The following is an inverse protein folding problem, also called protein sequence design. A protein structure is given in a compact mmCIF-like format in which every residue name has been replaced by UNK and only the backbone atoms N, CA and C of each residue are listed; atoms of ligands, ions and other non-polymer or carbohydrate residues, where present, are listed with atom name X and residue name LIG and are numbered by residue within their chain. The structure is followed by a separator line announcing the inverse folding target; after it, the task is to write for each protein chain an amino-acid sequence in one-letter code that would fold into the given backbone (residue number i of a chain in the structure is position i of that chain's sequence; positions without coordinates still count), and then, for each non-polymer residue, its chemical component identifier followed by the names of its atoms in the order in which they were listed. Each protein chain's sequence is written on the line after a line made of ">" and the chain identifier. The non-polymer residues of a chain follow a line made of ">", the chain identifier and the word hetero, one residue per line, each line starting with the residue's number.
data_IF_576429791093
#
_entry.id   IF_576429791093
#
_cell.length_a   1.000
_cell.length_b   1.000
_cell.length_c   1.000
_cell.angle_alpha   90.00
_cell.angle_beta   90.00
_cell.angle_gamma   90.00
#
_symmetry.space_group_name_H-M   'P 1'
#
loop_
_entity.id
_entity.type
_entity.pdbx_description
1 polymer ?
#
# COMPACT_ATOMS: atom_id res chain seq x y z
N UNK A 1 -45.91 -48.30 -84.66
CA UNK A 1 -45.91 -47.18 -85.23
C UNK A 1 -45.53 -46.00 -84.24
N UNK A 2 -44.98 -45.16 -84.22
CA UNK A 2 -43.56 -44.99 -85.05
C UNK A 2 -42.74 -43.95 -83.88
N UNK A 3 -41.35 -43.77 -84.38
CA UNK A 3 -40.53 -42.78 -83.71
C UNK A 3 -40.80 -41.76 -83.55
N UNK A 4 -40.40 -40.79 -82.41
CA UNK A 4 -39.54 -39.84 -82.69
C UNK A 4 -39.17 -39.51 -81.40
N UNK A 5 -37.50 -38.59 -80.95
CA UNK A 5 -36.69 -38.49 -80.28
C UNK A 5 -36.89 -37.11 -80.00
N UNK A 6 -36.57 -36.51 -78.78
CA UNK A 6 -35.73 -35.26 -78.11
C UNK A 6 -36.47 -35.19 -76.87
N UNK A 7 -35.11 -35.27 -75.92
CA UNK A 7 -33.99 -34.51 -75.79
C UNK A 7 -34.03 -33.62 -74.29
N UNK A 8 -33.57 -33.56 -73.63
CA UNK A 8 -33.37 -32.91 -72.17
C UNK A 8 -31.82 -33.15 -71.52
N UNK A 9 -31.47 -32.55 -71.04
CA UNK A 9 -30.13 -32.51 -70.38
C UNK A 9 -30.24 -33.04 -69.23
N UNK A 10 -29.32 -34.04 -68.31
CA UNK A 10 -28.81 -34.11 -66.83
C UNK A 10 -28.35 -32.90 -65.87
N UNK A 11 -29.17 -32.55 -65.13
CA UNK A 11 -28.18 -31.65 -64.07
C UNK A 11 -28.42 -32.61 -62.73
N UNK A 12 -27.08 -33.73 -62.52
CA UNK A 12 -27.12 -34.66 -60.85
C UNK A 12 -26.67 -32.93 -60.46
N UNK A 13 -27.79 -33.11 -59.07
CA UNK A 13 -26.94 -32.25 -58.02
C UNK A 13 -26.45 -32.65 -56.85
N UNK A 14 -25.10 -32.43 -57.14
CA UNK A 14 -24.03 -33.17 -55.98
C UNK A 14 -24.34 -32.33 -55.14
N UNK A 15 -24.71 -32.87 -53.91
CA UNK A 15 -24.67 -32.52 -52.91
C UNK A 15 -23.03 -31.58 -52.37
N UNK A 16 -23.61 -30.05 -51.86
CA UNK A 16 -22.40 -29.81 -51.19
C UNK A 16 -22.02 -30.10 -50.17
N UNK A 17 -20.61 -30.37 -49.85
CA UNK A 17 -19.88 -30.53 -48.22
C UNK A 17 -20.41 -29.15 -47.32
N UNK A 18 -21.11 -29.72 -46.54
CA UNK A 18 -21.30 -28.95 -45.10
C UNK A 18 -20.22 -28.19 -44.73
N UNK A 19 -20.16 -26.80 -45.17
CA UNK A 19 -18.70 -26.04 -44.96
C UNK A 19 -18.83 -26.34 -42.68
N UNK A 20 -17.48 -27.24 -42.49
CA UNK A 20 -17.57 -27.11 -41.15
C UNK A 20 -17.31 -25.41 -40.80
N UNK A 21 -17.89 -24.64 -40.22
CA UNK A 21 -17.67 -23.16 -39.50
C UNK A 21 -16.83 -23.34 -38.79
N UNK A 22 -15.68 -22.88 -39.12
CA UNK A 22 -14.10 -23.18 -38.19
C UNK A 22 -14.87 -22.91 -37.10
N UNK A 23 -14.14 -23.28 -36.01
CA UNK A 23 -13.98 -22.91 -34.48
C UNK A 23 -13.44 -22.23 -34.26
N UNK A 24 -13.88 -20.95 -33.73
CA UNK A 24 -12.96 -19.97 -33.24
C UNK A 24 -13.02 -20.01 -31.42
N UNK A 25 -13.21 -21.60 -31.06
CA UNK A 25 -13.47 -21.90 -29.65
C UNK A 25 -11.98 -21.85 -29.39
N UNK A 26 -11.26 -22.66 -30.18
CA UNK A 26 -9.53 -23.06 -29.61
C UNK A 26 -8.53 -22.08 -29.42
N UNK A 27 -8.96 -20.76 -30.49
CA UNK A 27 -7.87 -19.47 -30.25
C UNK A 27 -8.71 -18.58 -29.04
N UNK A 28 -9.84 -18.25 -29.09
CA UNK A 28 -10.68 -17.70 -28.14
C UNK A 28 -10.09 -18.69 -26.61
N UNK A 29 -9.86 -19.64 -27.14
CA UNK A 29 -9.69 -20.64 -25.37
C UNK A 29 -8.01 -19.97 -25.28
N UNK A 30 -6.80 -20.42 -26.42
CA UNK A 30 -5.81 -20.04 -26.05
C UNK A 30 -5.34 -18.49 -25.77
N UNK A 31 -6.78 -17.24 -26.57
CA UNK A 31 -5.98 -16.01 -26.02
C UNK A 31 -6.50 -15.67 -24.71
N UNK A 32 -7.49 -16.29 -24.40
CA UNK A 32 -8.07 -16.43 -22.55
C UNK A 32 -6.99 -17.22 -21.60
N UNK A 33 -6.50 -17.98 -22.35
CA UNK A 33 -5.25 -18.68 -21.34
C UNK A 33 -4.24 -18.42 -21.36
N UNK A 34 -3.71 -17.25 -22.56
CA UNK A 34 -2.67 -16.12 -22.34
C UNK A 34 -3.04 -14.91 -21.51
N UNK A 35 -4.08 -14.29 -21.63
CA UNK A 35 -4.15 -13.27 -21.07
C UNK A 35 -4.45 -13.13 -19.95
N UNK A 36 -4.92 -14.65 -18.93
CA UNK A 36 -4.79 -14.94 -17.71
C UNK A 36 -3.55 -15.27 -17.69
N UNK A 37 -2.70 -15.91 -18.05
CA UNK A 37 -1.00 -16.04 -17.25
C UNK A 37 -0.61 -14.72 -17.45
N UNK A 38 -0.97 -13.88 -18.67
CA UNK A 38 -0.19 -12.62 -18.80
C UNK A 38 -0.55 -11.91 -17.52
N UNK A 39 -1.46 -11.83 -16.83
CA UNK A 39 -2.18 -10.84 -15.91
C UNK A 39 -1.96 -11.75 -14.18
N UNK A 40 -1.58 -13.18 -13.91
CA UNK A 40 -1.27 -13.36 -13.10
C UNK A 40 0.49 -13.00 -12.82
N UNK A 41 0.18 -12.01 -11.50
CA UNK A 41 2.10 -12.08 -10.50
C UNK A 41 2.89 -13.42 -10.83
N UNK A 42 4.32 -13.37 -10.98
CA UNK A 42 4.70 -14.45 -10.78
C UNK A 42 4.70 -14.59 -8.93
N UNK A 43 4.04 -16.10 -8.72
CA UNK A 43 4.63 -16.30 -7.26
C UNK A 43 5.67 -15.59 -6.34
N UNK A 44 5.69 -15.00 -5.47
CA UNK A 44 6.50 -14.12 -4.23
C UNK A 44 7.31 -15.29 -4.18
N UNK A 45 8.54 -14.98 -3.84
CA UNK A 45 9.79 -15.64 -3.38
C UNK A 45 9.84 -15.67 -1.92
N UNK A 46 9.09 -16.03 -1.30
CA UNK A 46 9.43 -15.62 0.45
C UNK A 46 10.65 -15.92 0.89
N UNK A 47 11.04 -14.88 1.92
CA UNK A 47 12.73 -14.80 2.28
C UNK A 47 12.73 -16.37 3.21
N UNK A 48 13.78 -16.83 3.47
CA UNK A 48 13.79 -18.53 3.69
C UNK A 48 13.52 -19.40 3.01
N UNK A 49 12.21 -19.75 2.00
CA UNK A 49 12.38 -20.54 1.32
C UNK A 49 13.68 -20.89 0.04
N UNK A 50 13.65 -22.24 0.13
CA UNK A 50 14.04 -22.75 -0.95
C UNK A 50 14.55 -22.00 -2.55
N UNK A 51 15.59 -21.30 -2.46
CA UNK A 51 16.12 -20.30 -3.82
C UNK A 51 15.17 -18.77 -3.35
N UNK A 52 15.06 -18.46 -2.07
CA UNK A 52 14.87 -16.97 -1.86
C UNK A 52 15.78 -16.62 -0.75
N UNK A 53 15.12 -15.33 -1.26
CA UNK A 53 16.34 -14.23 0.10
C UNK A 53 16.42 -15.01 1.57
N UNK A 54 17.51 -14.78 1.99
CA UNK A 54 18.20 -15.40 3.28
C UNK A 54 17.12 -14.65 4.18
N UNK A 55 16.97 -15.00 5.89
CA UNK A 55 16.49 -14.45 7.06
C UNK A 55 17.12 -14.15 7.67
N UNK A 56 17.65 -12.81 7.98
CA UNK A 56 18.45 -12.11 9.02
C UNK A 56 17.82 -11.35 10.11
N UNK A 57 16.79 -10.75 10.00
CA UNK A 57 15.90 -9.85 11.12
C UNK A 57 15.10 -11.09 11.74
N UNK A 58 15.30 -10.81 13.23
CA UNK A 58 14.28 -10.92 14.54
C UNK A 58 12.55 -11.19 13.77
N UNK A 59 12.02 -12.65 13.84
CA UNK A 59 10.96 -12.66 13.22
C UNK A 59 10.05 -13.11 14.23
N UNK A 60 8.74 -13.00 14.21
CA UNK A 60 7.98 -13.66 15.25
C UNK A 60 6.77 -13.99 14.16
N UNK A 61 6.27 -15.13 15.04
CA UNK A 61 4.72 -15.93 14.28
C UNK A 61 3.59 -15.52 14.68
N UNK A 62 2.34 -14.96 13.85
CA UNK A 62 1.39 -14.70 13.81
C UNK A 62 0.39 -15.77 14.24
N UNK A 63 -1.08 -15.08 14.28
CA UNK A 63 -2.19 -16.27 14.93
C UNK A 63 -2.53 -16.98 13.89
N UNK A 64 -1.98 -15.89 12.56
CA UNK A 64 -2.47 -17.18 11.09
C UNK A 64 -1.47 -18.08 10.63
N UNK A 65 -0.05 -18.44 11.53
CA UNK A 65 1.18 -18.83 11.21
C UNK A 65 1.84 -18.12 10.17
N UNK A 66 1.74 -16.81 9.55
CA UNK A 66 2.68 -16.19 8.98
C UNK A 66 3.95 -15.84 9.78
N UNK A 67 4.73 -15.64 9.25
CA UNK A 67 6.10 -14.81 10.22
C UNK A 67 6.12 -12.91 9.69
N UNK A 68 5.78 -12.47 11.07
CA UNK A 68 6.43 -10.75 10.84
C UNK A 68 8.23 -10.26 11.13
N UNK A 69 8.25 -10.19 10.31
CA UNK A 69 10.21 -9.33 10.89
C UNK A 69 10.14 -7.96 11.24
N UNK A 70 10.70 -8.15 12.55
CA UNK A 70 10.54 -6.71 13.14
C UNK A 70 12.30 -6.09 13.55
N UNK A 71 11.95 -4.66 13.74
CA UNK A 71 12.91 -4.45 14.63
C UNK A 71 12.31 -3.46 15.55
N UNK A 72 13.20 -3.75 16.95
CA UNK A 72 12.92 -3.02 18.21
C UNK A 72 13.78 -1.45 18.15
N UNK A 73 13.35 -0.35 19.16
CA UNK A 73 14.05 1.02 19.40
C UNK A 73 13.55 1.86 20.61
N UNK A 74 13.71 2.54 21.27
CA UNK A 74 13.65 2.89 22.43
C UNK A 74 14.35 2.08 23.64
N UNK A 75 13.36 2.29 24.71
CA UNK A 75 13.76 1.37 26.26
C UNK A 75 13.48 0.56 25.77
N UNK A 76 13.94 -0.55 26.79
CA UNK A 76 13.72 -1.61 27.04
C UNK A 76 12.42 -1.91 27.73
N UNK A 77 11.71 -2.99 26.61
CA UNK A 77 10.29 -3.35 26.64
C UNK A 77 9.67 -3.50 28.11
N UNK A 78 10.48 -4.45 28.86
CA UNK A 78 10.02 -4.40 30.17
C UNK A 78 9.73 -3.30 31.44
N UNK A 79 10.60 -1.97 30.88
CA UNK A 79 11.03 -0.95 31.33
C UNK A 79 9.51 0.22 30.61
N UNK A 80 9.51 -0.27 30.08
CA UNK A 80 8.69 0.69 29.21
C UNK A 80 7.58 1.13 29.53
N UNK A 81 6.79 2.09 29.77
CA UNK A 81 5.67 2.78 30.13
C UNK A 81 4.47 2.79 29.07
N UNK A 82 4.94 3.34 27.93
CA UNK A 82 4.12 3.37 26.69
C UNK A 82 4.75 2.06 25.86
N UNK A 83 4.08 1.48 24.90
CA UNK A 83 4.79 0.78 23.71
C UNK A 83 3.88 1.21 22.45
N UNK A 84 4.48 1.22 21.15
CA UNK A 84 4.25 1.55 20.39
C UNK A 84 4.41 0.55 19.26
N UNK A 85 3.45 0.26 18.27
CA UNK A 85 3.39 -0.29 17.00
C UNK A 85 3.46 0.73 15.73
N UNK A 86 4.50 0.46 14.74
CA UNK A 86 5.18 1.70 14.07
C UNK A 86 4.73 0.60 12.57
N UNK A 87 3.99 1.11 11.63
CA UNK A 87 3.44 0.84 10.00
C UNK A 87 4.32 1.66 9.24
N UNK A 88 5.38 1.29 8.55
CA UNK A 88 5.75 1.85 7.71
C UNK A 88 5.17 2.63 6.22
N UNK A 89 5.67 3.38 5.74
CA UNK A 89 4.85 3.91 4.54
C UNK A 89 5.63 3.08 3.29
N UNK A 90 5.17 3.92 2.00
CA UNK A 90 5.60 3.08 0.75
C UNK A 90 7.35 3.39 0.68
N UNK A 91 7.51 2.48 -0.29
CA UNK A 91 8.99 1.70 -0.18
C UNK A 91 9.72 1.82 1.50
N UNK A 92 9.35 1.79 2.04
CA UNK A 92 10.29 1.25 3.96
C UNK A 92 9.88 0.30 4.23
N UNK A 93 10.62 -0.09 5.47
CA UNK A 93 10.69 -1.44 5.75
C UNK A 93 10.70 -1.44 7.47
N UNK A 94 10.85 -2.31 8.17
CA UNK A 94 11.20 -2.33 9.72
C UNK A 94 12.08 -1.41 10.48
N UNK A 95 12.68 -1.02 9.40
CA UNK A 95 13.71 -0.04 9.90
C UNK A 95 13.45 1.45 10.01
N UNK A 96 12.18 2.12 9.58
CA UNK A 96 11.56 2.86 9.19
C UNK A 96 11.27 3.01 10.99
N UNK A 97 11.51 4.35 11.85
CA UNK A 97 10.60 5.28 12.48
C UNK A 97 10.17 6.56 12.60
N UNK A 98 9.92 6.97 13.70
CA UNK A 98 9.64 8.46 14.17
C UNK A 98 10.71 9.09 13.88
N UNK A 99 11.85 8.49 14.49
CA UNK A 99 13.32 9.06 14.77
C UNK A 99 13.24 10.38 15.79
N UNK A 100 12.53 9.83 16.94
CA UNK A 100 12.59 10.65 18.42
C UNK A 100 14.54 10.34 18.63
N UNK A 101 14.37 11.27 19.72
CA UNK A 101 16.15 11.39 20.23
C UNK A 101 16.21 10.41 21.56
N UNK A 102 16.77 9.46 21.52
CA UNK A 102 16.81 8.92 22.50
C UNK A 102 16.55 9.10 24.16
N UNK A 103 17.00 10.29 24.36
CA UNK A 103 16.61 11.48 25.38
C UNK A 103 15.02 11.46 25.77
N UNK A 104 14.55 11.86 24.69
CA UNK A 104 13.21 11.83 24.92
C UNK A 104 12.20 10.68 24.86
N UNK A 105 12.59 9.44 24.33
CA UNK A 105 12.32 7.70 24.39
C UNK A 105 12.41 7.41 25.63
N UNK A 106 13.49 8.04 26.30
CA UNK A 106 13.98 7.39 27.67
C UNK A 106 13.07 8.42 28.74
N UNK A 107 13.14 9.60 28.35
CA UNK A 107 12.06 10.28 29.06
C UNK A 107 11.18 10.34 29.41
N UNK A 108 10.69 10.05 28.71
CA UNK A 108 8.81 9.06 28.59
C UNK A 108 8.80 7.60 28.56
N UNK A 109 9.96 7.06 28.99
CA UNK A 109 9.50 5.86 28.55
C UNK A 109 8.89 4.84 27.27
N UNK A 110 9.71 4.97 26.09
CA UNK A 110 8.63 4.79 24.84
C UNK A 110 9.85 3.92 24.15
N UNK A 111 8.96 2.09 24.64
CA UNK A 111 9.62 1.16 23.69
C UNK A 111 8.39 1.33 22.36
N UNK A 112 9.01 1.11 20.74
CA UNK A 112 8.59 1.22 19.75
C UNK A 112 9.38 -0.03 19.06
N UNK A 113 8.09 -0.52 17.95
CA UNK A 113 9.04 -1.97 16.79
C UNK A 113 7.64 -1.30 15.97
N UNK A 114 8.92 -1.18 15.02
CA UNK A 114 8.99 -1.11 13.57
C UNK A 114 8.64 -2.71 12.81
N UNK A 115 7.50 -3.46 12.17
CA UNK A 115 7.79 -3.96 11.18
C UNK A 115 7.34 -4.29 9.62
N UNK A 116 8.15 -5.20 8.88
CA UNK A 116 8.41 -5.03 7.50
C UNK A 116 6.17 -5.73 7.33
N UNK A 117 5.76 -5.01 6.78
CA UNK A 117 4.23 -4.93 6.49
C UNK A 117 4.13 -6.28 5.72
N UNK A 118 2.86 -7.13 5.66
CA UNK A 118 2.92 -8.51 4.71
C UNK A 118 3.68 -8.22 3.38
N UNK A 119 4.52 -8.91 2.89
CA UNK A 119 4.83 -9.44 1.75
C UNK A 119 6.19 -8.09 1.66
N UNK A 120 6.58 -7.41 2.58
CA UNK A 120 8.04 -6.55 2.32
C UNK A 120 8.78 -7.50 3.34
N UNK A 121 10.09 -6.79 2.85
CA UNK A 121 11.08 -7.34 3.78
C UNK A 121 11.66 -8.53 3.69
N UNK A 122 11.23 -8.94 5.38
CA UNK A 122 11.39 -10.27 5.39
C UNK A 122 9.86 -11.14 5.94
N UNK A 123 9.47 -10.56 6.04
CA UNK A 123 7.57 -10.75 6.35
C UNK A 123 6.87 -11.21 5.36
N UNK A 124 6.57 -12.57 5.84
CA UNK A 124 5.80 -13.79 4.99
C UNK A 124 4.96 -12.52 4.47
N UNK A 125 4.46 -13.08 3.15
CA UNK A 125 2.96 -12.15 1.64
C UNK A 125 2.01 -12.87 2.79
N UNK A 126 0.77 -12.11 2.84
CA UNK A 126 -0.65 -11.97 2.92
C UNK A 126 -1.33 -12.28 1.81
N UNK A 127 -1.52 -13.88 0.83
CA UNK A 127 -3.00 -14.09 -0.30
C UNK A 127 -4.15 -12.93 -0.10
N UNK A 128 -4.65 -12.55 1.30
CA UNK A 128 -6.08 -12.22 1.72
C UNK A 128 -5.49 -10.55 2.22
N UNK A 129 -4.09 -10.47 1.74
CA UNK A 129 -3.75 -8.85 2.17
C UNK A 129 -5.10 -7.87 1.90
N UNK A 130 -5.56 -7.20 2.94
CA UNK A 130 -6.58 -5.77 2.90
C UNK A 130 -6.21 -4.73 4.34
N UNK A 131 -6.86 -4.47 4.43
CA UNK A 131 -6.70 -2.96 5.28
C UNK A 131 -6.86 -3.23 6.99
N UNK A 132 -8.27 -4.63 6.67
CA UNK A 132 -8.20 -5.54 7.74
C UNK A 132 -7.55 -5.85 8.48
N UNK A 133 -6.79 -7.33 7.64
CA UNK A 133 -5.58 -7.87 7.92
C UNK A 133 -4.27 -6.91 8.64
N UNK A 134 -4.51 -5.37 7.56
CA UNK A 134 -3.27 -5.21 8.08
C UNK A 134 -3.02 -4.04 9.72
N UNK A 135 -4.49 -4.03 10.00
CA UNK A 135 -4.89 -3.68 11.75
C UNK A 135 -4.82 -4.99 12.46
N UNK A 136 -4.92 -6.28 11.96
CA UNK A 136 -4.95 -7.77 12.67
C UNK A 136 -3.10 -8.01 12.48
N UNK A 137 -2.48 -7.61 11.45
CA UNK A 137 -0.72 -7.80 11.78
C UNK A 137 0.06 -6.79 12.77
N UNK A 138 -0.65 -5.61 13.24
CA UNK A 138 -0.85 -4.95 14.31
C UNK A 138 -0.69 -5.53 15.61
N UNK A 139 -2.24 -6.16 15.35
CA UNK A 139 -2.66 -6.68 16.78
C UNK A 139 -1.51 -7.87 17.52
N UNK A 140 -1.31 -8.71 16.01
CA UNK A 140 -0.92 -9.95 16.37
C UNK A 140 0.53 -9.95 16.44
N UNK A 141 1.32 -8.75 16.40
CA UNK A 141 2.22 -8.44 16.72
C UNK A 141 2.72 -7.82 17.99
N UNK A 142 1.70 -7.09 18.12
CA UNK A 142 1.35 -6.43 20.18
C UNK A 142 1.42 -7.83 20.75
N UNK A 143 0.26 -8.68 20.75
CA UNK A 143 0.39 -9.83 21.18
C UNK A 143 1.63 -11.16 21.40
N UNK A 144 1.99 -11.32 20.23
CA UNK A 144 3.06 -12.11 20.23
C UNK A 144 4.40 -11.61 20.53
N UNK A 145 4.69 -10.23 20.80
CA UNK A 145 5.96 -10.03 21.87
C UNK A 145 5.42 -9.22 23.40
N UNK A 146 4.08 -9.56 23.70
CA UNK A 146 3.71 -9.22 25.21
C UNK A 146 3.55 -7.92 24.92
N UNK A 147 2.88 -6.96 24.38
CA UNK A 147 2.61 -5.36 24.54
C UNK A 147 1.77 -5.33 25.71
N UNK A 148 0.70 -6.33 25.90
CA UNK A 148 -0.60 -6.01 26.72
C UNK A 148 -1.32 -5.67 25.95
N UNK A 149 -2.82 -5.60 26.93
CA UNK A 149 -4.05 -5.19 26.10
C UNK A 149 -4.00 -4.10 25.56
N UNK A 150 -3.75 -2.94 25.69
CA UNK A 150 -4.06 -1.57 25.08
C UNK A 150 -2.35 -1.47 24.50
N UNK A 151 -1.97 -0.90 23.52
CA UNK A 151 -0.74 0.04 22.45
C UNK A 151 -0.92 0.97 21.98
N UNK A 152 -0.16 1.81 21.37
CA UNK A 152 -0.19 2.84 20.44
C UNK A 152 0.45 2.20 19.38
N UNK A 153 -0.35 2.64 18.39
CA UNK A 153 -0.01 3.11 16.52
C UNK A 153 0.43 4.27 15.71
N UNK A 154 1.06 4.48 15.15
CA UNK A 154 1.86 5.08 14.60
C UNK A 154 2.06 4.85 13.32
N UNK A 155 1.67 5.32 12.06
CA UNK A 155 1.90 5.21 11.02
C UNK A 155 2.18 6.10 10.01
N UNK A 156 2.96 5.91 9.07
CA UNK A 156 3.49 6.93 7.71
C UNK A 156 3.08 7.10 6.42
N UNK A 157 3.12 7.74 5.82
CA UNK A 157 2.39 7.93 4.58
C UNK A 157 1.22 6.49 4.66
N UNK A 158 1.80 5.80 3.50
CA UNK A 158 0.62 4.55 3.39
C UNK A 158 0.70 3.93 4.18
N UNK A 159 1.69 3.38 5.30
CA UNK A 159 1.40 2.80 6.31
C UNK A 159 0.16 3.20 7.46
N UNK A 160 -0.29 4.47 7.14
CA UNK A 160 -1.78 4.97 7.69
C UNK A 160 -2.97 4.31 7.41
N UNK A 161 -2.65 3.25 6.41
CA UNK A 161 -4.05 1.83 6.18
C UNK A 161 -4.20 1.30 7.43
N UNK A 162 -2.89 0.90 7.49
CA UNK A 162 -3.08 -0.11 8.70
C UNK A 162 -3.44 0.76 10.14
N UNK A 163 -2.99 1.92 10.60
CA UNK A 163 -3.51 2.88 11.66
C UNK A 163 -5.28 3.23 11.25
N UNK A 164 -5.92 3.46 10.63
CA UNK A 164 -7.27 3.73 10.03
C UNK A 164 -7.90 2.22 9.94
N UNK A 165 -6.99 1.24 9.47
CA UNK A 165 -7.92 -0.68 10.28
C UNK A 165 -8.27 -0.38 11.34
N UNK A 166 -6.89 -0.19 12.21
CA UNK A 166 -6.82 -0.38 13.54
C UNK A 166 -8.14 0.21 14.40
N UNK A 167 -7.79 1.68 14.09
CA UNK A 167 -9.41 2.30 14.54
C UNK A 167 -10.60 1.65 14.11
N UNK A 168 -10.83 0.89 12.97
CA UNK A 168 -12.30 0.18 12.74
C UNK A 168 -12.20 -0.99 13.58
N UNK A 169 -11.44 -2.13 13.25
CA UNK A 169 -11.28 -3.41 13.55
C UNK A 169 -11.22 -3.88 14.82
N UNK A 170 -9.60 -3.23 15.71
CA UNK A 170 -9.19 -3.05 17.25
C UNK A 170 -9.31 -1.95 17.75
N UNK A 171 -10.18 -0.94 17.82
CA UNK A 171 -10.22 0.08 18.22
C UNK A 171 -10.09 0.02 19.90
N UNK A 172 -10.29 -0.85 20.95
CA UNK A 172 -10.48 -1.02 22.28
C UNK A 172 -9.26 -1.49 22.36
N UNK A 173 -8.56 -2.26 21.40
CA UNK A 173 -6.68 -2.54 21.80
C UNK A 173 -6.11 -1.12 21.57
N UNK A 174 -6.51 0.04 20.75
CA UNK A 174 -5.57 1.23 20.47
C UNK A 174 -5.66 2.41 22.05
N UNK A 175 -4.64 2.47 22.49
CA UNK A 175 -4.30 3.37 23.58
C UNK A 175 -4.34 4.94 22.99
N UNK A 176 -3.93 5.06 21.87
CA UNK A 176 -4.05 6.26 20.69
C UNK A 176 -3.29 6.10 19.79
N UNK A 177 -3.65 6.64 18.68
CA UNK A 177 -3.03 6.92 17.37
C UNK A 177 -2.46 7.83 16.57
N UNK A 178 -1.79 7.89 16.29
CA UNK A 178 -0.74 8.97 15.10
C UNK A 178 -0.24 8.52 13.94
N UNK A 179 -0.88 9.88 13.12
CA UNK A 179 -0.81 9.87 11.45
C UNK A 179 0.29 10.20 11.21
N UNK A 180 1.16 10.27 9.92
CA UNK A 180 2.26 11.24 9.07
C UNK A 180 2.30 11.07 7.97
N UNK A 181 1.60 12.08 7.22
CA UNK A 181 1.17 12.54 6.34
C UNK A 181 0.66 11.34 5.61
N UNK A 182 -1.32 10.84 5.49
CA UNK A 182 -1.68 10.00 5.43
C UNK A 182 -1.99 9.94 4.03
N UNK A 183 -1.60 8.33 3.51
CA UNK A 183 -2.18 8.36 1.87
C UNK A 183 -3.65 8.07 1.68
N UNK A 184 -4.08 9.04 1.28
CA UNK A 184 -5.69 9.38 0.64
C UNK A 184 -5.88 7.97 -0.56
N UNK A 185 -7.26 7.66 -0.17
CA UNK A 185 -7.78 7.07 -1.37
C UNK A 185 -8.58 7.77 -2.33
N UNK A 186 -8.43 8.69 -2.94
CA UNK A 186 -9.51 9.37 -4.18
C UNK A 186 -11.56 9.02 -4.48
N UNK A 187 -11.12 7.40 -3.87
CA UNK A 187 -12.59 7.46 -4.31
C UNK A 187 -13.40 6.83 -2.94
N UNK A 188 -13.01 7.68 -1.80
CA UNK A 188 -13.59 7.60 -0.03
C UNK A 188 -14.67 8.03 -0.43
N UNK A 189 -16.05 7.75 -0.30
CA UNK A 189 -17.50 8.33 -0.34
C UNK A 189 -17.47 9.59 0.45
N UNK A 190 -16.74 10.03 1.43
CA UNK A 190 -16.71 11.01 2.38
C UNK A 190 -16.23 12.36 1.74
N UNK A 191 -15.41 12.23 0.34
CA UNK A 191 -14.68 13.08 -0.45
C UNK A 191 -15.98 13.50 -0.99
N UNK A 192 -15.62 15.08 -1.21
CA UNK A 192 -17.04 16.16 -2.35
C UNK A 192 -15.99 15.23 -3.97
N UNK A 193 -17.11 15.00 -4.44
CA UNK A 193 -16.53 14.23 -5.83
C UNK A 193 -15.53 15.04 -6.54
N UNK A 194 -15.66 16.90 -6.69
CA UNK A 194 -15.13 17.77 -7.24
C UNK A 194 -13.55 18.48 -6.70
N UNK A 195 -13.71 18.02 -4.99
CA UNK A 195 -12.56 18.10 -4.76
C UNK A 195 -11.29 17.01 -4.77
N UNK A 196 -11.94 15.31 -4.77
CA UNK A 196 -11.26 14.27 -5.21
C UNK A 196 -11.07 14.26 -6.59
N UNK A 197 -11.68 14.89 -7.18
CA UNK A 197 -11.52 15.01 -8.92
C UNK A 197 -10.37 16.13 -8.99
N UNK A 198 -10.19 16.86 -8.36
CA UNK A 198 -9.18 18.36 -8.60
C UNK A 198 -7.89 17.65 -7.97
N UNK A 199 -7.77 17.06 -7.24
CA UNK A 199 -6.84 16.77 -6.16
C UNK A 199 -6.36 15.22 -7.18
N UNK A 200 -7.07 14.81 -7.33
CA UNK A 200 -6.29 12.98 -8.36
C UNK A 200 -5.78 13.64 -9.73
N UNK A 201 -6.60 15.16 -10.59
CA UNK A 201 -5.91 15.62 -11.77
C UNK A 201 -4.85 16.20 -11.98
N UNK A 202 -4.30 16.56 -10.54
CA UNK A 202 -2.81 17.24 -10.13
C UNK A 202 -1.69 16.09 -10.76
N UNK A 203 -2.47 14.87 -10.38
CA UNK A 203 -1.08 14.10 -10.16
C UNK A 203 -0.57 13.96 -11.61
N UNK A 204 0.30 13.02 -12.20
CA UNK A 204 0.97 12.65 -12.81
C UNK A 204 -0.02 11.98 -13.82
N UNK A 205 0.65 12.00 -15.36
CA UNK A 205 -1.18 11.01 -15.87
C UNK A 205 -0.48 9.11 -15.63
N UNK A 206 0.90 8.80 -15.48
CA UNK A 206 1.18 7.67 -15.21
C UNK A 206 0.35 7.03 -13.88
N UNK A 207 0.71 7.82 -12.63
CA UNK A 207 0.00 7.52 -11.49
C UNK A 207 -1.45 7.56 -11.57
N UNK A 208 -1.99 8.67 -11.87
CA UNK A 208 -3.32 8.69 -12.51
C UNK A 208 -3.93 6.77 -12.94
N UNK A 209 -3.39 6.93 -13.79
CA UNK A 209 -3.83 5.46 -14.43
C UNK A 209 -3.25 4.34 -13.50
N UNK A 210 -2.46 4.36 -12.61
CA UNK A 210 -1.53 3.09 -11.92
C UNK A 210 -2.81 3.01 -10.89
N UNK A 211 -3.54 4.22 -10.03
CA UNK A 211 -4.15 4.42 -9.25
C UNK A 211 -5.62 3.49 -9.58
N UNK A 212 -6.40 4.06 -10.88
CA UNK A 212 -7.51 3.90 -11.77
C UNK A 212 -7.41 2.43 -11.63
N UNK A 213 -6.51 1.90 -12.20
CA UNK A 213 -6.19 0.05 -12.52
C UNK A 213 -6.15 -0.29 -10.91
N UNK A 214 -5.37 0.17 -10.25
CA UNK A 214 -5.32 -0.61 -8.78
C UNK A 214 -6.81 -0.44 -8.18
N UNK A 215 -7.93 0.81 -8.36
CA UNK A 215 -8.90 0.76 -8.25
C UNK A 215 -10.30 -0.10 -8.93
N UNK A 216 -9.82 0.20 -9.78
CA UNK A 216 -10.89 -0.79 -10.60
C UNK A 216 -10.93 -2.14 -10.99
N UNK A 217 -9.68 -2.52 -11.09
CA UNK A 217 -8.81 -4.04 -11.49
C UNK A 217 -8.02 -3.92 -11.01
N UNK A 218 -8.00 -4.35 -9.58
CA UNK A 218 -6.72 -4.63 -9.28
C UNK A 218 -5.95 -5.87 -9.46
N UNK A 219 -6.68 -7.09 -9.64
CA UNK A 219 -5.89 -7.76 -10.13
C UNK A 219 -5.29 -7.65 -11.85
N UNK A 220 -5.10 -6.68 -12.17
CA UNK A 220 -4.18 -6.56 -13.72
C UNK A 220 -3.25 -5.39 -13.11
N UNK A 221 -3.06 -5.05 -11.77
CA UNK A 221 -1.96 -4.13 -12.00
C UNK A 221 -0.60 -4.52 -11.91
N UNK A 222 -0.60 -5.51 -11.68
CA UNK A 222 0.99 -6.06 -12.11
C UNK A 222 1.39 -6.16 -13.26
N UNK A 223 0.28 -6.87 -14.23
CA UNK A 223 0.37 -6.75 -15.70
C UNK A 223 0.59 -4.77 -15.97
N UNK A 224 -0.26 -4.30 -15.26
CA UNK A 224 -0.15 -2.54 -16.02
C UNK A 224 0.97 -2.25 -15.79
N UNK A 225 2.00 -2.50 -14.87
CA UNK A 225 3.16 -1.35 -13.96
C UNK A 225 4.47 -2.44 -14.89
N UNK A 226 3.84 -3.48 -15.52
CA UNK A 226 5.37 -4.39 -16.25
C UNK A 226 5.16 -3.49 -17.71
N UNK A 227 4.08 -2.57 -18.10
CA UNK A 227 4.20 -2.33 -19.50
C UNK A 227 5.47 -0.71 -19.97
N UNK A 228 6.91 -0.95 -19.22
CA UNK A 228 7.37 -0.16 -19.14
C UNK A 228 8.28 0.16 -20.51
N UNK A 229 7.36 -0.28 -21.70
CA UNK A 229 7.89 -0.17 -23.36
C UNK A 229 6.80 1.32 -23.55
N UNK A 230 5.61 1.39 -22.62
CA UNK A 230 4.61 2.47 -22.75
C UNK A 230 5.05 3.68 -21.97
N UNK A 231 4.86 4.97 -22.50
CA UNK A 231 5.10 6.03 -21.73
C UNK A 231 3.80 6.77 -21.08
N UNK A 232 3.01 5.84 -20.27
CA UNK A 232 1.66 5.83 -19.15
C UNK A 232 1.96 4.94 -18.18
N UNK A 233 2.53 3.79 -18.32
CA UNK A 233 1.98 3.20 -17.25
C UNK A 233 3.05 3.20 -15.86
N UNK A 234 4.07 4.07 -15.98
CA UNK A 234 4.58 4.26 -14.83
C UNK A 234 4.36 4.97 -13.52
N UNK A 235 4.08 4.73 -12.54
CA UNK A 235 4.06 5.25 -11.39
C UNK A 235 5.07 6.14 -10.93
N UNK A 236 5.40 7.52 -10.90
CA UNK A 236 6.10 8.15 -10.66
C UNK A 236 6.90 8.21 -8.98
N UNK A 237 5.63 7.45 -8.39
CA UNK A 237 6.06 7.08 -7.07
C UNK A 237 7.12 6.01 -6.94
N UNK A 238 6.42 4.84 -7.68
CA UNK A 238 7.00 3.79 -7.82
C UNK A 238 8.49 3.54 -8.94
N UNK A 239 8.90 4.82 -9.48
CA UNK A 239 10.31 4.45 -9.65
C UNK A 239 10.88 6.25 -9.55
N UNK A 240 10.18 6.58 -8.32
CA UNK A 240 10.92 7.64 -7.64
C UNK A 240 11.54 9.02 -7.98
N UNK A 241 10.10 9.42 -8.90
CA UNK A 241 10.91 10.49 -10.02
C UNK A 241 9.41 11.60 -10.00
N UNK A 242 8.73 11.52 -8.77
CA UNK A 242 7.81 12.51 -8.63
C UNK A 242 7.95 13.60 -8.36
N UNK A 243 7.35 14.85 -8.40
CA UNK A 243 7.73 16.16 -8.34
C UNK A 243 7.71 16.32 -7.17
N UNK A 244 8.60 17.18 -6.47
CA UNK A 244 8.77 17.56 -4.45
C UNK A 244 8.54 18.84 -4.79
N UNK A 245 7.89 19.85 -4.76
CA UNK A 245 8.08 21.10 -4.60
C UNK A 245 8.42 21.70 -3.57
N UNK A 246 8.45 20.92 -2.23
CA UNK A 246 9.22 21.26 -1.09
C UNK A 246 10.76 21.52 -1.77
N UNK A 247 11.60 22.12 -0.98
CA UNK A 247 12.90 22.05 -1.29
C UNK A 247 13.37 21.01 -0.91
N UNK A 248 13.31 20.81 0.74
CA UNK A 248 14.15 20.07 1.59
C UNK A 248 13.63 18.81 0.92
N UNK A 249 12.67 18.30 0.71
CA UNK A 249 12.21 16.81 0.55
C UNK A 249 13.24 16.68 -1.03
N UNK A 250 13.05 17.53 -1.79
CA UNK A 250 13.86 17.59 -2.70
C UNK A 250 15.31 17.08 -3.34
N UNK A 251 15.79 17.96 -1.91
CA UNK A 251 17.28 17.55 -1.48
C UNK A 251 17.77 16.31 -1.29
N UNK A 252 16.31 15.74 -0.13
CA UNK A 252 17.09 14.74 0.92
C UNK A 252 16.96 14.00 0.04
N UNK A 253 16.03 13.60 -1.34
CA UNK A 253 15.50 12.42 -2.40
C UNK A 253 17.01 12.58 -3.05
N UNK A 254 17.85 13.67 -3.68
CA UNK A 254 18.61 13.62 -3.91
C UNK A 254 20.34 13.05 -3.13
N UNK A 255 20.31 13.57 -2.57
CA UNK A 255 21.37 13.17 -1.30
C UNK A 255 21.01 11.59 -0.94
N UNK A 256 20.01 11.25 -0.81
CA UNK A 256 19.74 9.70 -0.74
C UNK A 256 19.95 8.79 -2.23
N UNK A 257 19.56 9.39 -2.74
CA UNK A 257 20.00 8.84 -4.22
C UNK A 257 21.18 8.91 -4.40
N UNK A 258 22.16 9.89 -4.32
CA UNK A 258 23.43 9.85 -4.58
C UNK A 258 24.27 9.16 -3.99
N UNK A 259 23.88 9.13 -2.25
CA UNK A 259 24.71 8.02 -1.75
C UNK A 259 23.80 6.28 -1.60
N UNK A 260 22.74 6.19 -2.79
CA UNK A 260 22.73 4.57 -2.96
C UNK A 260 21.56 4.28 -1.70
N UNK A 261 21.03 4.71 -0.54
CA UNK A 261 20.00 4.60 0.03
C UNK A 261 18.91 4.75 -0.27
N UNK A 262 18.04 5.38 -0.93
CA UNK A 262 16.95 5.00 -1.89
C UNK A 262 16.97 3.43 -2.69
N UNK A 263 17.95 3.26 -3.32
CA UNK A 263 18.24 1.77 -4.00
C UNK A 263 18.27 0.58 -2.78
N UNK A 264 19.08 0.74 -1.55
CA UNK A 264 19.18 -0.28 -0.84
C UNK A 264 17.76 -0.43 0.12
N UNK A 265 17.25 0.82 -0.03
CA UNK A 265 15.71 0.59 1.06
C UNK A 265 14.70 -0.08 -0.61
N UNK A 266 14.76 0.04 -1.46
CA UNK A 266 14.04 -0.25 -2.76
C UNK A 266 14.16 -2.18 -2.41
N UNK A 267 15.54 -2.58 -2.67
CA UNK A 267 15.77 -3.51 -2.57
C UNK A 267 15.40 -4.34 -1.51
N UNK A 268 15.53 -3.73 -0.26
CA UNK A 268 15.03 -4.56 1.01
C UNK A 268 13.40 -4.47 1.28
N UNK A 269 13.12 -3.56 0.70
CA UNK A 269 11.30 -3.55 0.50
C UNK A 269 10.82 -4.15 -0.30
N UNK A 270 11.76 -4.85 -1.37
CA UNK A 270 11.21 -5.91 -2.71
C UNK A 270 11.98 -7.18 -2.86
N UNK A 271 12.55 -7.51 -1.47
CA UNK A 271 13.38 -8.85 -1.28
C UNK A 271 12.14 -9.62 -2.17
N UNK A 272 11.37 -10.22 -2.06
CA UNK A 272 10.01 -11.15 -2.34
C UNK A 272 9.66 -10.55 -4.08
N UNK A 273 9.86 -9.58 -4.13
CA UNK A 273 9.58 -9.03 -5.49
C UNK A 273 8.58 -7.83 -5.19
N UNK A 274 9.10 -7.35 -6.52
CA UNK A 274 7.90 -5.81 -6.50
C UNK A 274 6.72 -5.72 -6.12
N UNK A 275 6.09 -6.94 -7.15
CA UNK A 275 4.43 -7.02 -7.26
C UNK A 275 3.75 -7.56 -5.98
N UNK A 276 5.11 -8.13 -4.67
CA UNK A 276 4.00 -8.69 -3.86
C UNK A 276 4.03 -7.46 -2.73
N UNK A 277 5.30 -6.68 -2.82
CA UNK A 277 5.39 -5.24 -2.16
C UNK A 277 4.14 -3.89 -3.03
N UNK A 278 4.92 -3.23 -3.42
CA UNK A 278 4.26 -2.09 -4.16
C UNK A 278 3.06 -2.45 -4.86
N UNK A 279 3.01 -3.08 -6.26
CA UNK A 279 1.88 -3.50 -6.30
C UNK A 279 0.62 -3.96 -5.62
N UNK A 280 1.20 -4.72 -4.78
CA UNK A 280 -0.13 -5.40 -4.11
C UNK A 280 -0.31 -4.25 -2.94
N UNK A 281 0.87 -3.05 -2.07
CA UNK A 281 0.04 -2.32 -1.52
C UNK A 281 -1.03 -1.40 -2.79
N UNK A 282 -0.39 -0.88 -3.54
CA UNK A 282 -1.18 -0.24 -4.33
C UNK A 282 -2.95 -0.90 -4.25
N UNK A 283 -2.96 -1.55 -4.84
CA UNK A 283 -4.28 -2.66 -4.75
C UNK A 283 -5.15 -2.51 -3.60
N UNK A 284 -4.66 -2.73 -2.42
CA UNK A 284 -4.84 -2.36 -1.01
C UNK A 284 -5.31 -1.07 -0.59
N UNK A 285 -4.56 0.07 -1.04
CA UNK A 285 -4.92 0.80 -1.05
C UNK A 285 -5.52 1.96 -1.26
N UNK A 286 -5.60 1.78 -2.77
CA UNK A 286 -6.13 2.46 -3.34
C UNK A 286 -7.76 1.82 -4.20
N UNK A 287 -7.71 -0.32 -3.52
CA UNK A 287 -8.58 -0.51 -4.04
C UNK A 287 -10.14 -0.25 -3.02
N UNK A 288 -11.34 -1.05 -2.65
CA UNK A 288 -12.40 -1.07 -2.67
C UNK A 288 -12.32 -1.24 -1.08
N UNK A 289 -12.01 -0.19 -0.11
CA UNK A 289 -12.31 -0.13 0.99
C UNK A 289 -14.22 -0.90 1.88
N UNK A 290 -13.90 -1.33 2.70
CA UNK A 290 -15.55 -1.98 3.68
C UNK A 290 -16.05 -0.70 4.10
N UNK A 291 -15.32 0.37 4.62
CA UNK A 291 -15.64 1.40 5.15
C UNK A 291 -14.80 2.64 4.65
N UNK A 292 -15.18 3.75 4.73
CA UNK A 292 -14.58 4.88 5.15
C UNK A 292 -14.17 5.86 5.86
N UNK A 293 -12.97 5.94 6.04
CA UNK A 293 -12.26 6.38 7.34
C UNK A 293 -12.88 7.65 7.90
N UNK A 294 -13.73 8.44 6.76
CA UNK A 294 -14.53 9.69 7.35
C UNK A 294 -15.71 9.07 8.03
N UNK A 295 -16.31 8.57 7.80
CA UNK A 295 -17.39 7.67 8.17
C UNK A 295 -17.31 7.09 9.86
N UNK A 296 -16.33 6.59 10.61
CA UNK A 296 -15.75 6.60 11.76
C UNK A 296 -16.15 7.19 12.89
N UNK A 297 -16.92 6.61 13.62
CA UNK A 297 -16.98 7.35 14.78
C UNK A 297 -16.31 7.53 15.99
N UNK A 298 -15.91 8.40 16.47
CA UNK A 298 -14.42 8.92 17.49
C UNK A 298 -14.75 7.74 18.01
N UNK A 299 -12.80 7.43 18.37
CA UNK A 299 -12.22 5.95 18.83
C UNK A 299 -12.16 6.63 20.43
N UNK A 300 -12.35 5.75 21.17
CA UNK A 300 -11.99 5.96 22.56
C UNK A 300 -10.84 6.26 23.40
N UNK A 301 -9.98 6.55 21.97
CA UNK A 301 -8.68 7.31 22.04
C UNK A 301 -8.23 8.64 21.19
N UNK A 302 -7.41 9.23 21.65
CA UNK A 302 -6.17 10.20 20.95
C UNK A 302 -6.34 10.04 20.08
N UNK A 303 -6.39 10.92 18.62
CA UNK A 303 -6.12 10.33 17.42
C UNK A 303 -5.30 12.12 16.62
N UNK A 304 -4.08 11.85 16.15
CA UNK A 304 -3.38 13.34 15.99
C UNK A 304 -3.08 12.41 14.64
N UNK A 305 -2.81 14.03 13.63
CA UNK A 305 -2.77 13.48 12.45
C UNK A 305 -1.70 14.79 12.12
N UNK A 306 -0.57 14.62 11.19
CA UNK A 306 0.54 15.66 10.91
C UNK A 306 0.41 15.33 9.07
N UNK A 307 0.37 16.82 8.85
CA UNK A 307 0.73 16.45 7.14
C UNK A 307 1.42 18.54 7.00
N UNK A 308 2.62 17.82 6.02
CA UNK A 308 3.22 18.90 5.27
C UNK A 308 2.02 19.94 4.49
N UNK A 309 2.50 20.89 4.35
CA UNK A 309 1.49 21.96 3.85
C UNK A 309 2.03 22.31 2.02
N UNK A 310 3.75 22.05 2.03
CA UNK A 310 3.77 21.50 0.80
C UNK A 310 4.28 20.27 0.95
N UNK A 311 3.27 19.03 0.73
CA UNK A 311 3.27 17.80 0.64
C UNK A 311 3.24 17.54 -0.52
N UNK A 312 4.17 16.92 -1.47
CA UNK A 312 4.11 16.83 -3.23
C UNK A 312 3.46 15.19 -3.45
N UNK A 313 3.15 14.60 -2.29
CA UNK A 313 3.00 13.41 -2.25
C UNK A 313 1.30 12.80 -2.27
N UNK A 314 1.35 13.73 -0.90
CA UNK A 314 -0.05 13.45 -0.39
C UNK A 314 -0.78 15.28 -0.60
N UNK A 315 -2.13 14.97 -1.06
CA UNK A 315 -2.59 16.54 -1.45
C UNK A 315 -3.07 17.09 0.43
N UNK A 316 -2.41 17.92 0.81
CA UNK A 316 -2.73 18.66 1.98
C UNK A 316 -4.36 19.08 2.17
N UNK A 317 -5.29 19.25 0.60
CA UNK A 317 -6.35 19.59 0.52
C UNK A 317 -7.28 18.64 0.94
N UNK A 318 -7.07 17.37 1.21
CA UNK A 318 -8.31 16.54 1.22
C UNK A 318 -7.60 15.71 2.84
N UNK A 319 -6.84 15.79 3.52
CA UNK A 319 -6.66 16.11 4.79
C UNK A 319 -7.21 17.20 5.47
N UNK A 320 -6.97 18.56 4.67
CA UNK A 320 -7.93 19.24 5.65
C UNK A 320 -9.41 18.99 5.66
N UNK A 321 -9.93 18.49 4.85
CA UNK A 321 -11.21 17.65 4.50
C UNK A 321 -11.90 16.78 5.51
N UNK A 322 -10.88 15.92 5.68
CA UNK A 322 -10.69 14.62 6.31
C UNK A 322 -10.54 15.51 8.22
N UNK A 323 -10.00 16.08 8.23
CA UNK A 323 -9.94 16.77 9.63
C UNK A 323 -10.59 17.49 9.96
N UNK A 324 -11.74 18.29 8.72
CA UNK A 324 -12.92 19.42 9.44
C UNK A 324 -13.68 18.23 9.12
N UNK A 325 -14.34 17.20 8.73
CA UNK A 325 -15.20 16.07 8.92
C UNK A 325 -15.15 15.57 9.93
N UNK A 326 -13.82 14.80 10.40
CA UNK A 326 -13.47 14.05 11.59
C UNK A 326 -13.23 15.02 13.08
N UNK A 327 -14.36 15.67 13.38
CA UNK A 327 -14.11 16.38 14.45
C UNK A 327 -13.47 15.99 15.34
N UNK A 328 -13.51 14.70 15.79
CA UNK A 328 -12.32 13.94 16.95
C UNK A 328 -10.30 14.21 16.44
N UNK A 329 -10.00 14.17 15.13
CA UNK A 329 -8.72 14.27 15.10
C UNK A 329 -8.09 15.46 15.37
N UNK A 330 -7.52 15.39 16.28
CA UNK A 330 -6.00 16.61 16.37
C UNK A 330 -5.46 16.77 15.30
N UNK A 331 -5.68 17.82 14.23
CA UNK A 331 -4.73 17.63 12.86
C UNK A 331 -3.99 18.72 13.37
N UNK A 332 -2.59 18.58 13.03
CA UNK A 332 -1.50 19.33 12.70
C UNK A 332 -0.54 19.96 11.52
N UNK A 333 -0.94 20.63 11.22
CA UNK A 333 -0.52 21.13 9.83
C UNK A 333 0.40 22.14 10.05
N UNK A 334 2.15 21.71 9.32
CA UNK A 334 3.16 22.12 9.88
C UNK A 334 3.94 23.01 8.30
N UNK A 335 3.82 23.97 8.44
CA UNK A 335 4.07 25.27 7.79
C UNK A 335 5.44 24.93 6.80
N UNK A 336 5.58 25.07 5.48
CA UNK A 336 6.73 25.01 4.64
C UNK A 336 7.27 23.94 4.50
N UNK A 337 6.75 22.35 5.02
CA UNK A 337 7.17 21.17 5.42
C UNK A 337 6.55 20.37 4.20
N UNK A 338 7.18 19.14 3.26
CA UNK A 338 6.80 18.40 2.40
C UNK A 338 6.21 17.03 3.53
N UNK A 339 6.47 15.62 2.13
CA UNK A 339 5.85 14.89 2.89
C UNK A 339 7.25 13.78 3.73
N UNK A 340 8.62 14.27 3.64
CA UNK A 340 9.52 13.84 4.32
C UNK A 340 9.75 14.07 5.85
N UNK A 341 7.89 14.06 6.78
CA UNK A 341 8.13 14.15 7.56
C UNK A 341 8.90 13.44 8.61
N UNK A 342 9.48 11.90 8.90
CA UNK A 342 10.42 11.86 9.54
C UNK A 342 11.84 12.60 9.26
N UNK A 343 12.13 13.34 8.48
CA UNK A 343 13.27 13.69 8.21
C UNK A 343 13.66 15.56 8.99
N UNK A 344 12.40 15.72 9.58
CA UNK A 344 12.09 17.16 10.04
C UNK A 344 12.56 16.82 11.57
N UNK A 345 13.24 17.96 11.72
CA UNK A 345 14.59 17.65 12.93
C UNK A 345 13.53 17.79 14.19
N UNK A 346 13.39 17.00 15.23
CA UNK A 346 13.30 17.02 16.66
C UNK A 346 10.70 16.83 15.94
N UNK A 347 10.57 16.59 15.22
CA UNK A 347 9.33 16.04 14.80
C UNK A 347 8.98 14.74 15.68
N UNK A 348 9.69 14.16 15.82
CA UNK A 348 9.94 12.80 16.11
C UNK A 348 9.69 12.87 18.06
N UNK A 349 10.46 13.97 18.23
CA UNK A 349 10.23 14.00 19.65
C UNK A 349 8.82 14.99 20.10
N UNK A 350 8.61 15.67 19.23
CA UNK A 350 7.47 16.26 19.40
C UNK A 350 5.94 15.62 19.29
N UNK A 351 5.90 14.80 18.31
CA UNK A 351 4.74 13.22 17.56
C UNK A 351 5.10 12.48 19.10
N UNK A 352 5.83 11.95 20.17
CA UNK A 352 6.06 11.53 20.81
C UNK A 352 5.51 11.99 22.46
N UNK A 353 6.21 13.74 21.99
CA UNK A 353 5.45 14.40 23.45
C UNK A 353 3.67 14.70 23.44
N UNK A 354 3.37 14.84 22.24
CA UNK A 354 1.99 14.87 21.99
C UNK A 354 1.03 13.62 22.11
N UNK A 355 1.94 12.88 21.95
CA UNK A 355 0.56 10.94 21.84
C UNK A 355 1.06 10.87 23.82
N UNK A 356 1.84 11.46 24.31
CA UNK A 356 1.81 10.79 25.62
C UNK A 356 1.62 11.59 26.74
N UNK A 357 1.89 13.20 26.32
CA UNK A 357 2.12 14.41 27.11
C UNK A 357 0.74 14.72 27.57
#
# INVERSE_FOLDING_TARGET
>A
MDRSVSGGRGYYYSAAPVGTGMGMGPLAGQLGEWLLRAVQPPAPTPCGSPGGPPITAPRVRMRDGRHLAYEESGVPKESARFKVVFSHGFTGSRLDSLRASPEVAEELGVYMVGFDRAGYGESDPNPGRSVETAAQDMEDLADALGLGDKFHVVGFSLGCHAVWGALRYIPERIAGAAMLAPVVNYWWPGFPAELAAREYGRQERGDQWALRVAHHAPGIIHWWMEQSWLPLPTSTVVVNTTYLPNKRDAEIRRTLTADGTLRKKRDMATQQGIQESYYRDMAVMFGKWEFDPMALPEPPCPVHLWQGDEDGLVPVALQRHVAGKLGWVNYHELPGTGHFLSAVPGLGDTVLRTLFG
#
